data_IF_270118905281
#
_entry.id   IF_270118905281
#
_cell.length_a   1.000
_cell.length_b   1.000
_cell.length_c   1.000
_cell.angle_alpha   90.00
_cell.angle_beta   90.00
_cell.angle_gamma   90.00
#
_symmetry.space_group_name_H-M   'P 1'
#
loop_
_entity.id
_entity.type
_entity.pdbx_description
1 polymer ?
#
# COMPACT_ATOMS: atom_id res chain seq x y z
N UNK A 1 -18.35 36.19 -14.77
CA UNK A 1 -17.52 36.01 -13.93
C UNK A 1 -17.29 34.26 -13.41
N UNK A 2 -16.28 34.13 -13.91
CA UNK A 2 -16.28 32.10 -14.09
C UNK A 2 -15.87 32.22 -12.65
N UNK A 3 -16.75 31.30 -11.77
CA UNK A 3 -16.58 31.30 -10.42
C UNK A 3 -16.04 29.79 -10.52
N UNK A 4 -14.68 30.19 -10.47
CA UNK A 4 -13.69 29.10 -10.09
C UNK A 4 -13.61 28.39 -8.89
N UNK A 5 -14.82 27.81 -8.15
CA UNK A 5 -15.06 26.98 -7.18
C UNK A 5 -13.89 25.86 -7.36
N UNK A 6 -12.70 25.78 -6.11
CA UNK A 6 -12.31 24.90 -6.36
C UNK A 6 -13.10 23.66 -6.06
N UNK A 7 -13.37 22.66 -7.44
CA UNK A 7 -13.87 21.43 -7.42
C UNK A 7 -13.69 20.51 -5.93
N UNK A 8 -14.84 21.15 -4.90
CA UNK A 8 -14.53 20.31 -3.51
C UNK A 8 -14.44 18.92 -3.82
N UNK A 9 -14.98 18.43 -4.74
CA UNK A 9 -14.72 16.47 -5.35
C UNK A 9 -12.66 16.04 -5.24
N UNK A 10 -12.72 17.26 -6.23
CA UNK A 10 -11.32 16.71 -6.77
C UNK A 10 -10.15 17.12 -5.35
N UNK A 11 -10.21 18.19 -4.46
CA UNK A 11 -9.44 18.06 -3.15
C UNK A 11 -9.99 16.82 -2.41
N UNK A 12 -10.49 15.90 -1.94
CA UNK A 12 -11.07 15.23 -1.08
C UNK A 12 -10.86 14.07 -1.68
N UNK A 13 -10.23 13.66 -3.77
CA UNK A 13 -9.60 12.91 -3.95
C UNK A 13 -8.45 13.13 -3.72
N UNK A 14 -7.59 13.56 -3.67
CA UNK A 14 -6.27 14.31 -3.11
C UNK A 14 -5.67 13.93 -1.89
N UNK A 15 -6.75 14.06 -1.09
CA UNK A 15 -6.31 13.48 0.34
C UNK A 15 -7.07 12.20 0.60
N UNK A 16 -7.57 11.20 -0.42
CA UNK A 16 -8.38 10.22 -0.47
C UNK A 16 -6.11 9.22 -0.62
N UNK A 17 -5.96 9.78 -1.84
CA UNK A 17 -5.06 9.44 -2.41
C UNK A 17 -3.41 8.98 -1.39
N UNK A 18 -3.33 10.04 -1.19
CA UNK A 18 -2.64 10.15 0.11
C UNK A 18 -2.51 9.38 1.04
N UNK A 19 -3.85 9.02 1.97
CA UNK A 19 -4.15 8.09 2.74
C UNK A 19 -3.69 6.74 2.64
N UNK A 20 -3.90 6.26 0.73
CA UNK A 20 -4.02 4.84 0.60
C UNK A 20 -2.59 4.45 0.79
N UNK A 21 -1.25 5.07 0.03
CA UNK A 21 0.26 4.67 0.89
C UNK A 21 -0.12 4.25 2.16
N UNK A 22 -0.83 5.25 3.30
CA UNK A 22 -0.16 5.18 4.95
C UNK A 22 -0.48 3.98 4.98
N UNK A 23 -2.11 3.49 4.52
CA UNK A 23 -3.03 1.91 4.88
C UNK A 23 -1.65 0.46 4.12
N UNK A 24 -1.02 1.39 3.03
CA UNK A 24 -0.28 0.12 2.47
C UNK A 24 1.08 0.12 3.49
N UNK A 25 1.35 1.07 4.16
CA UNK A 25 2.94 0.78 4.60
C UNK A 25 2.39 0.00 6.16
N UNK A 26 1.23 -0.08 6.72
CA UNK A 26 1.01 -0.90 7.81
C UNK A 26 0.50 -2.36 7.11
N UNK A 27 0.28 -2.78 6.11
CA UNK A 27 0.32 -4.12 5.18
C UNK A 27 1.97 -4.35 4.98
N UNK A 28 2.37 -3.51 4.59
CA UNK A 28 4.43 -4.13 4.30
C UNK A 28 5.15 -4.41 5.75
N UNK A 29 4.49 -3.70 6.78
CA UNK A 29 5.47 -3.69 8.18
C UNK A 29 4.64 -4.62 8.98
N UNK A 30 3.26 -5.12 8.59
CA UNK A 30 3.30 -6.27 8.99
C UNK A 30 3.75 -7.35 8.43
N UNK A 31 3.28 -7.70 7.35
CA UNK A 31 4.48 -8.50 6.02
C UNK A 31 5.69 -8.61 6.85
N UNK A 32 6.90 -7.22 6.81
CA UNK A 32 7.77 -7.43 7.18
C UNK A 32 8.37 -8.12 9.18
N UNK A 33 7.46 -7.75 9.82
CA UNK A 33 7.31 -8.61 10.68
C UNK A 33 7.23 -10.04 11.14
N UNK A 34 5.83 -10.14 10.80
CA UNK A 34 6.01 -11.69 10.23
C UNK A 34 7.34 -12.30 9.37
N UNK A 35 8.03 -11.85 8.50
CA UNK A 35 9.09 -12.46 7.94
C UNK A 35 9.69 -12.65 8.76
N UNK A 36 10.48 -11.44 9.52
CA UNK A 36 11.71 -11.64 10.76
C UNK A 36 11.07 -12.45 11.62
N UNK A 37 9.84 -12.36 12.33
CA UNK A 37 9.46 -13.28 13.26
C UNK A 37 9.75 -15.38 12.20
N UNK A 38 9.56 -14.99 11.24
CA UNK A 38 9.65 -16.45 10.63
C UNK A 38 11.28 -16.99 10.60
N UNK A 39 11.81 -15.80 10.06
CA UNK A 39 13.73 -15.95 10.15
C UNK A 39 14.46 -16.45 11.74
N UNK A 40 13.38 -15.75 12.56
CA UNK A 40 13.93 -16.01 13.68
C UNK A 40 13.53 -17.88 14.45
N UNK A 41 12.19 -18.14 13.99
CA UNK A 41 11.65 -19.30 14.72
C UNK A 41 12.39 -20.46 13.65
N UNK A 42 12.20 -20.19 12.32
CA UNK A 42 12.77 -21.52 11.78
C UNK A 42 14.11 -20.84 10.81
N UNK A 43 15.29 -20.92 11.76
CA UNK A 43 16.65 -20.51 11.21
C UNK A 43 17.03 -21.24 10.15
N UNK A 44 17.25 -21.21 8.83
CA UNK A 44 17.50 -21.88 7.83
C UNK A 44 18.54 -21.35 7.11
N UNK A 45 19.97 -21.57 6.95
CA UNK A 45 20.64 -21.08 6.73
C UNK A 45 20.89 -20.47 4.87
N UNK A 46 20.02 -21.00 4.34
CA UNK A 46 19.88 -20.76 3.69
C UNK A 46 18.52 -20.05 2.40
N UNK A 47 17.85 -20.13 3.87
CA UNK A 47 16.08 -19.61 3.21
C UNK A 47 15.78 -18.20 4.16
N UNK A 48 15.71 -17.48 3.42
CA UNK A 48 15.54 -15.91 3.94
C UNK A 48 14.06 -15.62 3.75
N UNK A 49 13.59 -16.30 4.70
CA UNK A 49 11.93 -15.67 5.03
C UNK A 49 11.25 -14.25 4.59
N UNK A 50 12.23 -13.72 5.37
CA UNK A 50 11.42 -12.44 5.21
C UNK A 50 11.90 -11.61 4.14
N UNK A 51 12.85 -11.92 3.44
CA UNK A 51 13.22 -11.18 2.17
C UNK A 51 12.20 -11.66 1.14
N UNK A 52 11.99 -12.98 1.22
CA UNK A 52 10.25 -13.38 0.16
C UNK A 52 9.18 -12.66 0.93
N UNK A 53 9.22 -12.94 2.06
CA UNK A 53 7.69 -12.37 2.74
C UNK A 53 7.99 -10.75 2.31
N UNK A 54 8.67 -9.78 2.37
CA UNK A 54 8.67 -8.57 2.02
C UNK A 54 8.45 -8.30 0.65
N UNK A 55 8.85 -8.91 -0.22
CA UNK A 55 8.87 -8.41 -1.67
C UNK A 55 7.49 -9.16 -2.13
N UNK A 56 7.06 -9.90 -1.85
CA UNK A 56 5.62 -10.38 -1.95
C UNK A 56 4.33 -9.60 -1.33
N UNK A 57 4.98 -9.10 -0.20
CA UNK A 57 3.94 -7.77 0.65
C UNK A 57 4.02 -6.69 -0.09
N UNK A 58 5.42 -6.21 -0.68
CA UNK A 58 5.46 -5.24 -1.70
C UNK A 58 4.57 -5.29 -2.61
N UNK A 59 4.79 -6.36 -3.31
CA UNK A 59 3.66 -6.91 -4.47
C UNK A 59 2.28 -6.19 -4.85
N UNK A 60 2.00 -7.05 -3.59
CA UNK A 60 0.66 -7.07 -3.17
C UNK A 60 0.00 -5.78 -2.82
N UNK A 61 0.81 -4.81 -2.41
CA UNK A 61 0.94 -3.79 -1.55
C UNK A 61 0.67 -2.97 -2.81
N UNK A 62 1.57 -2.49 -3.86
CA UNK A 62 1.32 -2.19 -5.59
C UNK A 62 0.50 -2.24 -5.65
N UNK A 63 -0.25 -3.67 -5.86
CA UNK A 63 -1.49 -3.98 -6.71
C UNK A 63 -2.08 -3.90 -6.17
N UNK A 64 -2.82 -3.81 -5.10
CA UNK A 64 -4.04 -2.86 -4.25
C UNK A 64 -4.20 -1.19 -4.32
N UNK A 65 -2.98 -1.15 -4.61
CA UNK A 65 -2.62 0.46 -4.64
C UNK A 65 -3.19 1.24 -6.13
N UNK A 66 -2.43 0.82 -7.08
CA UNK A 66 -2.99 0.76 -8.37
C UNK A 66 -4.70 0.35 -8.52
N UNK A 67 -4.67 -0.72 -8.65
CA UNK A 67 -6.46 -1.07 -8.21
C UNK A 67 -7.33 0.04 -7.42
N UNK A 68 -7.24 1.03 -6.13
CA UNK A 68 -7.78 1.33 -5.37
C UNK A 68 -7.80 2.88 -6.20
N UNK A 69 -6.35 3.72 -6.91
CA UNK A 69 -5.86 4.60 -7.78
C UNK A 69 -7.17 4.55 -8.91
N UNK A 70 -6.82 3.25 -9.55
CA UNK A 70 -7.62 3.51 -10.75
C UNK A 70 -9.07 3.16 -10.24
N UNK A 71 -10.04 2.86 -8.94
CA UNK A 71 -11.41 2.97 -9.02
C UNK A 71 -12.28 4.24 -8.69
N UNK A 72 -10.92 5.16 -7.84
CA UNK A 72 -11.25 6.48 -7.87
C UNK A 72 -11.49 7.30 -9.21
N UNK A 73 -10.72 6.93 -9.91
CA UNK A 73 -10.62 7.50 -11.66
C UNK A 73 -11.73 7.22 -11.89
N UNK A 74 -12.85 5.59 -12.02
CA UNK A 74 -13.55 5.19 -12.75
C UNK A 74 -14.64 5.76 -11.92
N UNK A 75 -14.70 6.05 -10.93
CA UNK A 75 -16.20 6.65 -10.12
C UNK A 75 -16.19 8.62 -10.33
N UNK A 76 -15.25 8.60 -11.57
CA UNK A 76 -15.90 9.73 -12.22
C UNK A 76 -16.95 9.99 -12.64
#
# INVERSE_FOLDING_TARGET
>A
MMDNKPNKKQASKWLALINIPIQMGAIIFLFSFLGNWLDENHPSPKVYYNKILVMVGVALALYNVIRQVNEINKSQ
#
